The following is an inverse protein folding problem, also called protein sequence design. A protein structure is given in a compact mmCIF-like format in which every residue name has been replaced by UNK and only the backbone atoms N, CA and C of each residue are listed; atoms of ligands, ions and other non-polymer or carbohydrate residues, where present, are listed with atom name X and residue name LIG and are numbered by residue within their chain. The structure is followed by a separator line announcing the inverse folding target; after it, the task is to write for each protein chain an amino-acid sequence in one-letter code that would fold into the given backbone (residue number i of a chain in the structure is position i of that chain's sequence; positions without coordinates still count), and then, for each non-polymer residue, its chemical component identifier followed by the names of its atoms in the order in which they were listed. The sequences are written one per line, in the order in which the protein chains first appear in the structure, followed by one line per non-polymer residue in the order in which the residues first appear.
data_IF_778536988634
#
_entry.id   IF_778536988634
#
_cell.length_a   1.000
_cell.length_b   1.000
_cell.length_c   1.000
_cell.angle_alpha   90.00
_cell.angle_beta   90.00
_cell.angle_gamma   90.00
#
_symmetry.space_group_name_H-M   'P 1'
#
loop_
_entity.id
_entity.type
_entity.pdbx_description
1 polymer ?
#
# COMPACT_ATOMS: atom_id res chain seq x y z
N UNK A 1 -3.99 -70.85 26.00
CA UNK A 1 -3.27 -69.09 25.51
C UNK A 1 -3.13 -68.99 24.22
N UNK A 2 -3.27 -69.49 23.26
CA UNK A 2 -3.33 -69.25 22.08
C UNK A 2 -4.46 -68.61 21.50
N UNK A 3 -5.53 -69.58 21.76
CA UNK A 3 -7.08 -69.21 21.61
C UNK A 3 -7.66 -67.57 22.15
N UNK A 4 -7.08 -67.43 22.87
CA UNK A 4 -6.77 -65.62 23.59
C UNK A 4 -6.17 -64.59 22.62
N UNK A 5 -4.93 -64.98 22.10
CA UNK A 5 -4.30 -63.97 21.10
C UNK A 5 -4.96 -64.08 20.03
N UNK A 6 -5.67 -65.12 19.31
CA UNK A 6 -6.28 -64.74 17.94
C UNK A 6 -7.67 -64.47 18.43
N UNK A 7 -8.49 -64.30 19.45
CA UNK A 7 -9.73 -63.36 19.63
C UNK A 7 -9.12 -61.90 19.37
N UNK A 8 -8.38 -61.64 20.68
CA UNK A 8 -7.78 -60.25 20.58
C UNK A 8 -7.57 -59.62 18.99
N UNK A 9 -6.96 -60.45 18.29
CA UNK A 9 -6.29 -60.12 16.94
C UNK A 9 -7.76 -59.97 15.80
N UNK A 10 -8.69 -60.94 16.25
CA UNK A 10 -10.03 -60.57 15.53
C UNK A 10 -10.23 -59.16 16.09
N UNK A 11 -10.90 -58.97 17.05
CA UNK A 11 -11.14 -57.95 17.43
C UNK A 11 -10.50 -56.37 17.09
N UNK A 12 -8.84 -56.23 17.09
CA UNK A 12 -8.16 -55.54 16.72
C UNK A 12 -8.66 -55.24 14.99
N UNK A 13 -8.34 -56.41 13.81
CA UNK A 13 -8.81 -56.27 12.79
C UNK A 13 -10.41 -55.63 12.61
N UNK A 14 -11.00 -55.77 13.67
CA UNK A 14 -12.64 -55.91 13.19
C UNK A 14 -12.68 -53.98 13.64
N UNK A 15 -11.92 -53.76 14.99
CA UNK A 15 -12.01 -51.99 15.13
C UNK A 15 -11.00 -51.54 13.80
N UNK A 16 -10.19 -51.39 13.82
CA UNK A 16 -9.47 -50.79 12.42
C UNK A 16 -10.19 -51.30 11.44
N UNK A 17 -10.88 -51.84 10.69
CA UNK A 17 -12.01 -51.73 9.50
C UNK A 17 -13.20 -50.34 10.63
N UNK A 18 -13.73 -50.63 11.23
CA UNK A 18 -14.65 -49.60 11.62
C UNK A 18 -13.92 -48.02 12.02
N UNK A 19 -12.89 -47.80 12.32
CA UNK A 19 -12.04 -46.52 12.09
C UNK A 19 -12.62 -46.35 10.56
N UNK A 20 -11.45 -47.02 9.89
CA UNK A 20 -11.62 -46.73 8.75
C UNK A 20 -12.62 -46.50 7.83
N UNK A 21 -13.96 -46.84 8.04
CA UNK A 21 -15.52 -46.51 7.41
C UNK A 21 -15.66 -45.42 8.50
N UNK A 22 -15.36 -45.09 9.69
CA UNK A 22 -15.55 -44.16 9.86
C UNK A 22 -14.90 -42.90 9.39
N UNK A 23 -13.40 -42.98 9.22
CA UNK A 23 -12.96 -41.49 8.74
C UNK A 23 -13.61 -41.56 7.34
N UNK A 24 -14.16 -42.09 6.14
CA UNK A 24 -14.35 -41.98 5.38
C UNK A 24 -16.27 -41.44 5.29
N UNK A 25 -16.37 -41.88 6.57
CA UNK A 25 -18.14 -41.27 6.49
C UNK A 25 -17.95 -39.20 6.94
N UNK A 26 -16.73 -39.26 8.17
CA UNK A 26 -16.27 -38.32 8.53
C UNK A 26 -15.78 -36.97 7.38
N UNK A 27 -14.82 -37.57 6.50
CA UNK A 27 -14.58 -37.10 5.06
C UNK A 27 -15.84 -36.44 3.89
N UNK A 28 -16.76 -37.69 3.96
CA UNK A 28 -17.79 -37.21 3.13
C UNK A 28 -18.70 -36.24 3.71
N UNK A 29 -19.35 -36.25 5.12
CA UNK A 29 -19.52 -35.47 6.04
C UNK A 29 -18.81 -33.79 5.90
N UNK A 30 -17.49 -33.37 5.78
CA UNK A 30 -16.70 -32.42 5.73
C UNK A 30 -16.94 -32.14 4.71
N UNK A 31 -16.70 -32.75 3.35
CA UNK A 31 -17.15 -32.35 1.60
C UNK A 31 -18.53 -31.51 1.84
N UNK A 32 -19.25 -33.15 2.29
CA UNK A 32 -20.89 -32.04 2.55
C UNK A 32 -21.34 -30.37 3.46
N UNK A 33 -20.56 -30.45 3.90
CA UNK A 33 -20.71 -28.77 4.96
C UNK A 33 -20.07 -27.81 4.17
N UNK A 34 -18.87 -28.34 3.73
CA UNK A 34 -17.95 -27.16 3.01
C UNK A 34 -18.74 -26.83 1.91
N UNK A 35 -19.74 -27.88 0.99
CA UNK A 35 -20.38 -27.30 0.18
C UNK A 35 -21.67 -26.45 0.63
N UNK A 36 -22.30 -26.68 1.40
CA UNK A 36 -23.23 -26.13 2.35
C UNK A 36 -23.28 -24.94 2.71
N UNK A 37 -22.03 -24.76 3.60
CA UNK A 37 -21.52 -23.94 3.48
C UNK A 37 -21.02 -22.59 2.60
N UNK A 38 -20.56 -23.04 1.57
CA UNK A 38 -20.48 -22.42 0.49
C UNK A 38 -21.32 -21.77 -0.29
N UNK A 39 -22.91 -22.25 -0.27
CA UNK A 39 -24.10 -22.57 -0.79
C UNK A 39 -24.89 -21.21 0.07
N UNK A 40 -24.27 -20.87 1.27
CA UNK A 40 -24.86 -20.22 2.52
C UNK A 40 -24.47 -18.93 2.49
N UNK A 41 -22.90 -18.95 2.40
CA UNK A 41 -22.07 -17.94 1.84
C UNK A 41 -22.42 -17.51 0.51
N UNK A 42 -22.82 -17.86 -0.41
CA UNK A 42 -23.21 -17.28 -1.68
C UNK A 42 -24.38 -16.32 -1.25
N UNK A 43 -25.54 -16.83 -0.43
CA UNK A 43 -26.85 -16.29 -0.60
C UNK A 43 -27.00 -15.40 0.26
N UNK A 44 -25.63 -14.69 1.41
CA UNK A 44 -25.78 -14.54 2.41
C UNK A 44 -24.66 -12.90 2.24
N UNK A 45 -23.36 -13.46 1.08
CA UNK A 45 -22.64 -12.46 0.67
C UNK A 45 -23.83 -11.21 -0.28
N UNK A 46 -23.81 -9.99 0.74
CA UNK A 46 -24.43 -8.89 0.35
C UNK A 46 -23.71 -8.44 -1.02
N UNK A 47 -22.07 -8.74 -1.45
CA UNK A 47 -21.45 -8.11 -2.21
C UNK A 47 -21.63 -9.30 -3.87
N UNK A 48 -22.12 -10.29 -3.57
CA UNK A 48 -23.26 -10.62 -4.59
C UNK A 48 -24.09 -10.43 -5.31
N UNK A 49 -24.93 -9.61 -4.66
CA UNK A 49 -25.96 -9.41 -4.71
C UNK A 49 -26.01 -8.16 -5.80
N UNK A 50 -25.05 -6.93 -5.50
CA UNK A 50 -24.41 -5.78 -5.95
C UNK A 50 -23.75 -5.42 -7.13
N UNK A 51 -24.15 -4.51 -8.07
CA UNK A 51 -23.32 -4.62 -9.28
C UNK A 51 -22.23 -4.53 -8.99
N UNK A 52 -20.79 -4.89 -9.87
CA UNK A 52 -19.55 -4.36 -9.50
C UNK A 52 -19.53 -2.99 -9.42
N UNK A 53 -19.56 -2.24 -9.97
CA UNK A 53 -19.89 -1.06 -9.63
C UNK A 53 -20.12 -0.21 -8.41
N UNK A 54 -21.19 -0.49 -8.15
CA UNK A 54 -21.55 -0.33 -6.06
C UNK A 54 -20.62 -0.83 -5.39
N UNK A 55 -20.66 -2.09 -5.54
CA UNK A 55 -19.69 -2.58 -4.92
C UNK A 55 -18.20 -2.27 -4.89
N UNK A 56 -18.04 -1.97 -5.72
CA UNK A 56 -16.28 -1.34 -6.16
C UNK A 56 -16.36 0.25 -5.39
N UNK A 57 -17.71 0.94 -5.28
CA UNK A 57 -17.99 1.84 -4.46
C UNK A 57 -17.86 2.14 -3.02
N UNK A 58 -18.44 1.37 -2.52
CA UNK A 58 -18.43 0.76 -1.35
C UNK A 58 -17.08 0.32 -1.04
N UNK A 59 -15.88 -0.37 -1.36
CA UNK A 59 -14.50 -0.98 -1.68
C UNK A 59 -14.19 0.68 -0.97
N UNK A 60 -13.80 1.52 -2.35
CA UNK A 60 -13.22 2.77 -2.21
C UNK A 60 -14.22 3.65 -0.40
N UNK A 61 -15.06 3.73 -0.67
CA UNK A 61 -15.42 4.68 0.35
C UNK A 61 -15.33 4.01 1.75
N UNK A 62 -14.91 2.94 1.87
CA UNK A 62 -14.53 1.90 3.33
C UNK A 62 -13.37 2.35 3.36
N UNK A 63 -12.24 2.76 2.31
CA UNK A 63 -10.80 2.65 2.42
C UNK A 63 -10.63 4.79 3.33
N UNK A 64 -9.98 4.66 4.35
CA UNK A 64 -9.05 5.72 4.71
C UNK A 64 -8.64 6.54 3.25
N UNK A 65 -8.44 7.88 3.52
CA UNK A 65 -8.40 8.59 2.33
C UNK A 65 -6.89 9.44 2.77
N UNK A 66 -5.82 9.16 2.20
CA UNK A 66 -5.32 7.84 1.19
C UNK A 66 -5.50 6.31 1.63
N UNK A 67 -5.27 5.21 0.87
CA UNK A 67 -5.61 4.02 1.15
C UNK A 67 -4.60 3.69 2.34
N UNK A 68 -4.34 2.69 3.25
CA UNK A 68 -3.22 1.95 3.89
C UNK A 68 -3.64 0.11 3.08
N UNK A 69 -1.89 0.26 3.32
CA UNK A 69 -1.51 -0.74 3.05
C UNK A 69 -2.63 -2.14 3.84
N UNK A 70 -2.23 -1.63 5.32
CA UNK A 70 -2.74 -3.09 6.10
C UNK A 70 -4.41 -2.89 6.23
N UNK A 71 -5.26 -1.64 5.47
CA UNK A 71 -6.93 -1.84 5.52
C UNK A 71 -7.17 -3.00 4.11
N UNK A 72 -5.96 -2.27 3.38
CA UNK A 72 -6.42 -3.49 1.64
C UNK A 72 -6.32 -4.51 1.68
N UNK A 73 -4.96 -4.62 2.53
CA UNK A 73 -4.79 -6.30 2.86
C UNK A 73 -6.05 -6.97 3.84
N UNK A 74 -6.42 -6.02 4.81
CA UNK A 74 -7.99 -6.73 5.64
C UNK A 74 -9.14 -6.88 4.69
N UNK A 75 -9.45 -5.82 3.81
CA UNK A 75 -10.03 -6.35 2.19
C UNK A 75 -10.05 -7.34 1.74
N UNK A 76 -8.94 -7.47 0.90
CA UNK A 76 -8.87 -8.70 -0.20
C UNK A 76 -8.67 -9.96 0.96
N UNK A 77 -8.67 -9.83 2.03
CA UNK A 77 -8.90 -11.31 2.71
C UNK A 77 -10.21 -11.62 3.57
N UNK A 78 -11.52 -10.85 3.26
CA UNK A 78 -12.69 -10.93 4.02
C UNK A 78 -13.24 -12.21 3.09
N UNK A 79 -13.73 -11.77 1.68
CA UNK A 79 -13.66 -13.48 1.10
C UNK A 79 -13.13 -13.44 -0.13
N UNK A 80 -13.06 -14.43 -1.58
CA UNK A 80 -12.81 -14.27 -2.48
C UNK A 80 -13.56 -13.20 -3.78
N UNK A 81 -14.44 -12.93 -3.36
CA UNK A 81 -15.54 -11.76 -4.04
C UNK A 81 -15.11 -10.70 -3.72
N UNK A 82 -14.65 -10.23 -2.58
CA UNK A 82 -13.93 -9.15 -1.88
C UNK A 82 -12.47 -8.84 -2.64
N UNK A 83 -12.09 -10.00 -2.55
CA UNK A 83 -10.67 -9.89 -3.11
C UNK A 83 -10.33 -9.50 -4.82
N UNK A 84 -11.31 -10.38 -5.32
CA UNK A 84 -11.20 -10.15 -7.03
C UNK A 84 -11.94 -9.38 -7.19
N UNK A 85 -13.07 -8.28 -6.69
CA UNK A 85 -13.64 -6.91 -6.45
C UNK A 85 -12.03 -6.11 -6.48
N UNK A 86 -11.60 -5.82 -5.01
CA UNK A 86 -10.15 -4.87 -5.03
C UNK A 86 -8.94 -5.36 -5.78
N UNK A 87 -8.86 -6.15 -6.41
CA UNK A 87 -7.90 -6.67 -7.50
C UNK A 87 -8.53 -5.51 -8.84
N UNK A 88 -9.68 -5.51 -9.00
CA UNK A 88 -10.48 -5.27 -10.38
C UNK A 88 -10.35 -3.66 -10.05
N UNK A 89 -10.58 -3.19 -8.95
CA UNK A 89 -10.49 -1.71 -8.92
C UNK A 89 -9.70 -0.84 -8.23
N UNK A 90 -8.97 -0.81 -10.13
CA UNK A 90 -8.03 0.15 -10.27
C UNK A 90 -7.37 1.19 -9.30
N UNK A 91 -8.54 2.11 -8.99
CA UNK A 91 -8.46 3.09 -7.89
C UNK A 91 -7.99 3.05 -7.15
N UNK A 92 -7.85 1.36 -6.10
CA UNK A 92 -7.86 1.37 -4.66
C UNK A 92 -5.96 0.94 -4.93
N UNK A 93 -5.54 1.16 -5.78
CA UNK A 93 -3.52 0.90 -5.88
C UNK A 93 -3.33 1.86 -6.84
N UNK A 94 -3.79 3.02 -7.04
CA UNK A 94 -3.51 4.46 -7.57
C UNK A 94 -2.98 5.16 -6.70
N UNK A 95 -3.20 5.09 -5.99
CA UNK A 95 -2.75 5.57 -3.81
C UNK A 95 -1.96 5.47 -3.24
N UNK A 96 -0.62 5.65 -2.88
CA UNK A 96 0.38 4.49 -2.37
C UNK A 96 0.99 5.50 -1.42
N UNK A 97 0.59 5.16 0.17
CA UNK A 97 1.76 5.90 1.04
C UNK A 97 2.17 4.90 1.84
N UNK A 98 3.93 5.32 1.93
CA UNK A 98 4.61 4.97 3.13
C UNK A 98 3.90 4.67 4.55
N UNK A 99 3.79 3.28 4.71
CA UNK A 99 3.03 2.72 5.60
C UNK A 99 4.35 2.96 7.11
N UNK A 100 5.69 2.88 6.99
CA UNK A 100 6.47 2.63 7.93
C UNK A 100 6.79 1.36 7.97
N UNK A 101 6.46 0.56 6.79
CA UNK A 101 7.28 -1.24 7.32
C UNK A 101 8.66 -0.91 6.47
N UNK A 102 9.43 -2.05 6.87
CA UNK A 102 11.14 -2.28 6.69
C UNK A 102 10.99 -1.94 5.15
N UNK A 103 11.79 -1.73 4.74
CA UNK A 103 12.12 -0.84 3.55
C UNK A 103 12.13 -2.45 2.40
N UNK A 104 13.05 -3.39 2.88
CA UNK A 104 12.59 -4.49 1.56
C UNK A 104 11.35 -4.93 1.35
N UNK A 105 10.47 -5.26 2.53
CA UNK A 105 9.02 -5.28 2.37
C UNK A 105 8.42 -4.41 1.54
N UNK A 106 8.57 -2.94 1.28
CA UNK A 106 7.53 -2.08 0.91
C UNK A 106 8.34 -1.76 -0.52
N UNK A 107 9.48 -2.38 -1.25
CA UNK A 107 9.69 -2.74 -2.27
C UNK A 107 9.00 -3.94 -3.17
N UNK A 108 8.63 -4.82 -2.46
CA UNK A 108 8.26 -6.22 -3.21
C UNK A 108 6.33 -5.62 -2.49
N UNK A 109 6.05 -4.81 -1.82
CA UNK A 109 5.03 -4.28 -2.06
C UNK A 109 4.31 -3.36 -3.02
N UNK A 110 5.87 -2.54 -3.58
CA UNK A 110 5.26 -1.43 -5.22
C UNK A 110 4.95 -2.10 -6.14
N UNK A 111 6.19 -3.60 -6.36
CA UNK A 111 6.07 -4.68 -6.98
C UNK A 111 5.00 -5.22 -7.41
N UNK A 112 4.11 -5.49 -6.41
CA UNK A 112 2.79 -5.42 -6.60
C UNK A 112 1.68 -4.49 -6.77
N UNK A 113 1.85 -3.60 -6.44
CA UNK A 113 0.79 -2.23 -6.46
C UNK A 113 1.37 -1.69 -7.75
N UNK A 114 2.07 -1.36 -8.23
CA UNK A 114 2.00 -0.77 -9.35
C UNK A 114 1.55 -1.21 -10.19
N UNK A 115 1.61 -2.58 -11.08
CA UNK A 115 0.88 -3.44 -11.99
C UNK A 115 -0.68 -3.42 -11.83
N UNK A 116 -1.29 -3.56 -10.14
CA UNK A 116 -2.84 -3.61 -9.78
C UNK A 116 -3.42 -2.33 -10.47
N UNK A 117 -2.33 -0.98 -10.72
CA UNK A 117 -3.05 0.38 -10.74
C UNK A 117 -3.11 0.59 -12.54
N UNK A 118 -2.96 -0.23 -13.21
CA UNK A 118 -3.43 -0.58 -14.29
C UNK A 118 -2.80 0.43 -15.13
N UNK A 119 -3.49 1.51 -16.27
CA UNK A 119 -2.98 2.29 -16.28
C UNK A 119 -3.61 3.67 -15.66
N UNK A 120 -4.12 3.86 -14.66
CA UNK A 120 -4.30 5.04 -13.58
C UNK A 120 -2.88 6.05 -13.59
N UNK A 121 -3.47 7.38 -13.18
CA UNK A 121 -2.52 7.95 -12.37
C UNK A 121 -2.13 7.82 -10.92
N UNK A 122 -0.80 7.84 -11.00
CA UNK A 122 -0.51 7.56 -9.65
C UNK A 122 -0.19 8.91 -8.63
N UNK A 123 -0.30 8.28 -7.71
CA UNK A 123 -0.01 9.23 -6.30
C UNK A 123 0.62 8.55 -5.31
N UNK A 124 1.69 9.16 -5.45
CA UNK A 124 2.53 8.76 -4.34
C UNK A 124 3.36 9.43 -2.65
N UNK A 125 2.94 9.21 -1.72
CA UNK A 125 3.40 9.87 -0.60
C UNK A 125 4.72 9.11 0.16
N UNK A 126 5.83 9.79 0.42
CA UNK A 126 6.97 8.79 0.78
C UNK A 126 7.54 9.57 1.94
N UNK A 127 6.75 9.52 3.45
CA UNK A 127 6.89 10.15 4.28
C UNK A 127 8.40 9.79 5.29
N UNK A 128 8.54 8.21 5.44
CA UNK A 128 8.92 8.10 6.54
C UNK A 128 10.38 7.00 5.89
N UNK A 129 10.91 7.25 4.89
CA UNK A 129 11.67 6.30 3.89
C UNK A 129 13.02 7.19 4.23
N UNK A 130 13.85 6.08 5.14
CA UNK A 130 15.10 6.47 5.45
C UNK A 130 16.01 6.37 4.10
N UNK A 131 17.05 7.35 4.63
CA UNK A 131 17.70 7.18 3.09
C UNK A 131 18.32 5.72 1.90
N UNK A 132 18.74 5.07 2.93
CA UNK A 132 19.86 4.14 2.39
C UNK A 132 18.52 3.01 1.76
N UNK A 133 17.14 3.00 1.25
CA UNK A 133 16.26 1.88 0.73
C UNK A 133 15.81 2.75 -0.29
N UNK A 134 15.69 4.35 -0.96
CA UNK A 134 15.40 4.69 -1.42
C UNK A 134 15.46 4.67 -3.17
N UNK A 135 16.97 4.30 -3.12
CA UNK A 135 17.14 3.82 -4.60
C UNK A 135 16.33 3.07 -5.46
N UNK A 136 16.52 1.61 -4.16
CA UNK A 136 15.52 0.39 -4.90
C UNK A 136 13.73 0.71 -5.47
N UNK A 137 13.14 1.61 -4.43
CA UNK A 137 12.19 2.09 -4.44
C UNK A 137 11.81 2.86 -6.07
N UNK A 138 12.92 4.23 -6.06
CA UNK A 138 13.13 4.90 -7.69
C UNK A 138 13.32 3.57 -8.88
N UNK A 139 14.35 2.87 -8.82
CA UNK A 139 14.39 1.76 -9.64
C UNK A 139 13.45 1.31 -10.08
N UNK A 140 12.02 1.09 -9.12
CA UNK A 140 10.84 0.16 -9.31
C UNK A 140 10.07 1.32 -10.10
N UNK A 141 10.01 2.38 -9.03
CA UNK A 141 9.33 3.40 -10.34
C UNK A 141 9.01 3.90 -11.50
N UNK A 142 11.15 3.53 -12.23
CA UNK A 142 11.65 3.81 -13.29
C UNK A 142 9.90 3.92 -14.53
N UNK A 143 9.87 2.38 -14.16
CA UNK A 143 8.70 1.91 -15.77
C UNK A 143 7.57 2.23 -15.36
N UNK A 144 6.98 3.37 -14.50
CA UNK A 144 6.20 3.99 -13.57
C UNK A 144 6.15 5.49 -13.89
N UNK A 145 6.91 6.06 -14.02
CA UNK A 145 7.38 7.57 -13.80
C UNK A 145 6.18 8.31 -14.81
N UNK A 146 6.03 7.73 -16.24
CA UNK A 146 5.06 8.97 -17.00
C UNK A 146 3.72 8.74 -16.89
N UNK A 147 3.37 7.56 -15.58
CA UNK A 147 1.86 8.15 -14.70
C UNK A 147 1.78 8.58 -13.00
N UNK A 148 3.09 9.38 -12.89
CA UNK A 148 3.42 9.70 -11.63
C UNK A 148 2.61 11.15 -11.50
N UNK A 149 1.75 11.34 -11.16
CA UNK A 149 0.70 12.76 -11.00
C UNK A 149 0.70 12.88 -10.00
N UNK A 150 0.51 12.88 -8.88
CA UNK A 150 1.32 13.72 -7.38
C UNK A 150 2.66 13.05 -6.79
N UNK A 151 3.24 13.51 -6.22
CA UNK A 151 4.48 13.09 -4.90
C UNK A 151 4.67 13.80 -4.09
N UNK A 152 4.84 12.91 -3.35
CA UNK A 152 5.13 13.58 -1.89
C UNK A 152 6.10 12.67 -1.71
N UNK A 153 7.39 13.75 -0.84
CA UNK A 153 8.64 13.25 -0.35
C UNK A 153 9.36 13.71 0.64
N UNK A 154 9.66 13.01 1.68
CA UNK A 154 10.62 13.45 2.53
C UNK A 154 11.58 13.42 2.03
N UNK A 155 13.19 13.97 1.14
CA UNK A 155 14.15 13.90 0.74
C UNK A 155 15.46 13.70 2.42
N UNK A 156 15.29 12.63 2.70
CA UNK A 156 16.57 12.35 3.52
C UNK A 156 17.66 12.36 2.63
N UNK A 157 18.55 13.03 3.42
CA UNK A 157 19.48 13.40 3.19
C UNK A 157 20.58 12.40 2.26
N UNK A 158 20.43 12.02 1.17
CA UNK A 158 21.33 11.42 0.39
C UNK A 158 21.54 12.06 -0.74
N UNK A 159 22.67 11.71 -1.92
CA UNK A 159 23.12 12.33 -2.95
C UNK A 159 22.59 11.52 -3.99
N UNK A 160 21.61 10.58 -3.44
CA UNK A 160 21.13 9.67 -4.86
C UNK A 160 20.03 10.37 -5.40
N UNK A 161 20.44 11.53 -5.90
CA UNK A 161 19.74 12.36 -7.40
C UNK A 161 19.56 11.82 -8.70
N UNK A 162 19.09 9.96 -8.56
CA UNK A 162 18.69 9.59 -9.79
C UNK A 162 17.20 10.06 -10.22
N UNK A 163 16.27 10.92 -9.15
CA UNK A 163 15.37 11.24 -9.87
C UNK A 163 15.50 12.21 -11.00
N UNK A 164 16.55 12.67 -10.87
CA UNK A 164 17.15 13.87 -12.23
C UNK A 164 17.25 13.26 -13.37
N UNK A 165 17.33 12.30 -13.44
CA UNK A 165 17.21 11.35 -14.88
C UNK A 165 15.99 11.40 -15.31
N UNK A 166 14.65 11.42 -14.39
CA UNK A 166 13.84 11.55 -15.07
C UNK A 166 12.43 12.62 -15.30
N UNK A 167 11.88 12.85 -16.43
CA UNK A 167 11.33 13.88 -16.12
C UNK A 167 9.71 13.50 -16.61
N UNK A 168 8.86 14.32 -15.35
CA UNK A 168 7.42 13.84 -14.78
C UNK A 168 6.80 14.91 -15.35
N UNK A 169 6.86 13.88 -16.86
CA UNK A 169 5.84 14.76 -17.75
C UNK A 169 4.02 15.05 -17.17
N UNK A 170 3.53 14.36 -16.32
CA UNK A 170 2.13 14.49 -16.03
C UNK A 170 2.34 14.97 -14.43
N UNK A 171 3.14 15.26 -13.86
CA UNK A 171 3.34 15.61 -12.64
C UNK A 171 2.74 16.75 -12.67
N UNK A 172 1.50 17.04 -11.57
CA UNK A 172 0.86 18.32 -11.48
C UNK A 172 1.13 18.62 -10.07
N UNK A 173 1.42 17.70 -8.95
CA UNK A 173 1.46 17.70 -7.49
C UNK A 173 2.75 17.29 -6.86
N UNK A 174 3.36 18.02 -6.21
CA UNK A 174 5.01 17.99 -5.22
C UNK A 174 4.71 18.62 -4.12
N UNK A 175 4.68 17.60 -3.26
CA UNK A 175 5.10 17.68 -2.15
C UNK A 175 6.16 17.41 -1.25
N UNK A 176 7.09 18.71 -0.63
CA UNK A 176 8.65 18.03 0.05
C UNK A 176 7.94 18.12 1.46
N UNK A 177 8.77 17.73 1.97
CA UNK A 177 8.70 17.28 3.56
C UNK A 177 9.86 17.20 4.63
N UNK A 178 10.91 17.63 4.25
CA UNK A 178 12.69 18.23 5.11
C UNK A 178 12.87 19.51 5.10
N UNK A 179 13.31 19.80 6.20
CA UNK A 179 14.32 20.70 6.83
C UNK A 179 15.54 20.81 6.09
N UNK A 180 16.18 19.77 5.32
CA UNK A 180 17.70 19.29 4.84
C UNK A 180 17.48 18.94 3.37
N UNK A 181 16.55 19.46 2.45
CA UNK A 181 16.71 19.61 1.02
C UNK A 181 17.09 20.00 0.51
N UNK A 182 18.48 19.98 -0.26
CA UNK A 182 19.35 20.68 -0.89
C UNK A 182 18.29 21.45 -1.81
N UNK A 183 18.34 22.84 -1.89
CA UNK A 183 18.13 23.91 -3.12
C UNK A 183 17.93 23.18 -4.28
N UNK A 184 19.27 22.79 -4.64
CA UNK A 184 19.33 22.28 -6.00
C UNK A 184 19.01 21.49 -6.60
N UNK A 185 18.36 20.23 -5.46
CA UNK A 185 17.46 19.40 -5.59
C UNK A 185 15.88 19.84 -5.63
N UNK A 186 15.55 20.85 -5.15
CA UNK A 186 14.39 21.21 -5.54
C UNK A 186 13.84 21.64 -7.17
N UNK A 187 15.23 22.84 -6.96
CA UNK A 187 15.43 23.24 -8.40
C UNK A 187 15.40 22.38 -9.94
N UNK A 188 16.29 21.31 -9.93
CA UNK A 188 15.50 20.44 -10.49
C UNK A 188 14.67 19.65 -10.67
N UNK A 189 13.69 19.47 -9.72
CA UNK A 189 12.57 18.20 -9.67
C UNK A 189 11.67 19.15 -10.22
N UNK A 190 12.01 20.80 -9.99
CA UNK A 190 11.33 21.59 -10.47
C UNK A 190 11.16 21.86 -11.91
N UNK A 191 12.51 21.68 -12.24
CA UNK A 191 12.44 21.96 -14.23
C UNK A 191 12.39 20.87 -14.74
N UNK A 192 12.47 19.48 -14.27
CA UNK A 192 12.08 18.26 -14.74
C UNK A 192 10.27 18.06 -14.50
N UNK A 193 9.45 18.68 -13.92
CA UNK A 193 8.12 18.45 -14.07
C UNK A 193 7.54 19.97 -14.74
N UNK A 194 7.44 19.69 -15.84
CA UNK A 194 7.12 21.16 -16.41
C UNK A 194 5.43 21.70 -16.20
N UNK A 195 4.69 20.49 -15.86
CA UNK A 195 2.95 20.33 -15.85
C UNK A 195 3.03 20.72 -14.15
N UNK A 196 3.60 21.52 -13.57
CA UNK A 196 3.69 21.16 -12.62
C UNK A 196 3.01 22.54 -11.92
N UNK A 197 1.55 22.09 -11.04
CA UNK A 197 0.72 22.83 -10.86
C UNK A 197 0.29 23.39 -9.41
N UNK A 198 0.65 21.99 -8.39
CA UNK A 198 0.43 22.33 -6.88
C UNK A 198 2.00 21.95 -6.64
N UNK A 199 2.69 23.04 -5.72
CA UNK A 199 3.84 22.63 -4.80
C UNK A 199 3.65 22.75 -3.71
N UNK A 200 4.04 22.10 -2.78
CA UNK A 200 4.21 22.51 -1.18
C UNK A 200 5.13 21.91 -0.64
N UNK A 201 5.66 22.98 -0.14
CA UNK A 201 7.51 22.83 0.67
C UNK A 201 6.78 22.83 1.95
N UNK A 202 7.17 22.07 3.06
CA UNK A 202 6.94 21.80 4.45
C UNK A 202 8.01 22.33 4.99
N UNK A 203 8.27 22.93 6.11
CA UNK A 203 9.59 22.69 7.17
C UNK A 203 10.95 23.45 6.02
N UNK A 204 10.70 24.04 5.38
CA UNK A 204 12.06 24.41 4.28
C UNK A 204 12.27 25.93 4.97
N UNK A 205 14.03 26.17 4.80
CA UNK A 205 14.53 27.07 5.10
C UNK A 205 14.39 28.27 4.43
N UNK A 206 14.36 27.74 3.06
CA UNK A 206 14.63 28.67 1.76
C UNK A 206 13.46 28.31 0.86
N UNK A 207 12.99 29.72 0.06
CA UNK A 207 12.62 29.53 -1.26
C UNK A 207 13.73 30.52 -2.19
N UNK A 208 14.82 30.61 -2.84
CA UNK A 208 15.19 31.57 -3.57
C UNK A 208 13.55 31.29 -5.04
N UNK A 209 12.97 32.68 -5.10
CA UNK A 209 11.63 32.81 -6.34
C UNK A 209 12.53 32.82 -7.42
N UNK A 210 13.67 33.12 -7.51
CA UNK A 210 14.14 32.99 -9.35
C UNK A 210 13.71 31.38 -9.74
N UNK A 211 13.79 30.53 -8.98
CA UNK A 211 13.89 29.19 -9.71
C UNK A 211 12.83 28.61 -10.44
N UNK A 212 11.34 29.36 -10.32
CA UNK A 212 10.03 29.07 -11.04
C UNK A 212 9.34 29.59 -11.81
N UNK A 213 9.85 29.14 -13.14
CA UNK A 213 9.40 29.46 -14.51
C UNK A 213 8.71 28.32 -14.85
N UNK A 214 7.95 27.36 -13.93
CA UNK A 214 6.55 26.97 -14.17
C UNK A 214 5.07 27.10 -13.83
N UNK A 215 4.13 26.78 -14.76
CA UNK A 215 2.80 27.38 -14.51
C UNK A 215 2.35 26.70 -13.62
N UNK A 216 2.95 27.19 -12.20
CA UNK A 216 2.39 27.09 -10.84
C UNK A 216 1.45 28.23 -10.86
N UNK A 217 0.40 27.12 -9.94
CA UNK A 217 -1.10 27.72 -10.19
C UNK A 217 -1.25 27.89 -8.25
N UNK A 218 -0.88 26.84 -7.83
CA UNK A 218 -0.52 27.25 -6.09
C UNK A 218 0.70 26.27 -5.78
N UNK A 219 1.04 27.50 -4.85
CA UNK A 219 2.55 27.36 -3.78
C UNK A 219 2.03 27.77 -2.47
N UNK A 220 2.14 26.62 -1.81
CA UNK A 220 2.13 26.12 -0.08
C UNK A 220 3.41 26.29 0.50
N UNK A 221 3.93 27.45 0.91
CA UNK A 221 5.15 27.14 1.78
C UNK A 221 4.74 27.65 3.43
N UNK A 222 4.88 26.26 4.03
CA UNK A 222 4.82 25.94 5.35
C UNK A 222 5.88 25.81 6.27
N UNK A 223 6.29 27.14 6.61
CA UNK A 223 7.82 27.34 7.61
C UNK A 223 7.57 26.67 8.69
N UNK A 224 7.96 26.11 9.53
CA UNK A 224 8.24 26.27 10.95
C UNK A 224 8.87 27.54 11.88
N UNK A 225 9.25 28.41 11.24
CA UNK A 225 10.14 29.53 11.76
C UNK A 225 8.84 30.82 12.45
N UNK A 226 7.66 30.73 13.12
CA UNK A 226 7.21 32.02 13.30
C UNK A 226 6.28 31.29 14.57
N UNK A 227 7.48 31.08 15.79
CA UNK A 227 6.55 30.86 16.92
C UNK A 227 7.28 29.81 17.71
N UNK A 228 8.38 29.42 18.02
CA UNK A 228 8.85 29.49 19.42
C UNK A 228 10.49 29.67 19.73
N UNK A 229 10.72 30.99 19.95
CA UNK A 229 11.62 31.27 20.50
C UNK A 229 11.40 31.88 21.39
N UNK A 230 10.63 31.72 22.63
CA UNK A 230 10.37 32.04 23.93
C UNK A 230 11.15 31.02 25.02
N UNK A 231 12.02 31.42 25.50
CA UNK A 231 12.73 31.19 26.86
C UNK A 231 12.32 30.25 28.00
N UNK A 232 12.91 28.67 27.92
CA UNK A 232 13.34 28.21 29.04
C UNK A 232 14.25 28.46 29.35
N UNK A 233 14.88 29.19 30.34
CA UNK A 233 15.33 28.99 31.71
C UNK A 233 15.96 28.00 32.44
N UNK A 234 17.27 27.27 32.70
CA UNK A 234 17.09 25.99 33.47
C UNK A 234 16.89 26.77 35.05
N UNK A 235 15.85 26.40 35.55
CA UNK A 235 15.69 25.80 37.20
C UNK A 235 16.86 25.79 37.51
N UNK A 236 17.72 25.92 38.64
CA UNK A 236 18.71 25.66 39.41
C UNK A 236 17.58 24.86 40.94
N UNK A 237 18.51 23.77 40.51
CA UNK A 237 19.24 23.13 42.35
C UNK A 237 19.87 22.30 41.85
#
# INVERSE_FOLDING_TARGET
MSSSVDELRGRLRSLEEAIERQKEVLRDLERQHCHAQSGLNALLDPMARLPPEISSNILLQSMPTPPTWGRLLALVRVCRAWNNLALATHTLWSTITDTGVRKEKFVQVLEIWLPRAGALPLSLNFHNIMSNGFFHILQTLEAHVPRIQSLSVSPSCDRDLRLMTYTFIVLTSLKIHDMNCPVDLCVELLRRAPNLVHLAIYRSRFIAASAVETHLTHLTLNSLDFGDRDTYYPFSK
#
